data_IF_966048354586
#
_entry.id   IF_966048354586
#
_cell.length_a   1.000
_cell.length_b   1.000
_cell.length_c   1.000
_cell.angle_alpha   90.00
_cell.angle_beta   90.00
_cell.angle_gamma   90.00
#
_symmetry.space_group_name_H-M   'P 1'
#
loop_
_entity.id
_entity.type
_entity.pdbx_description
1 polymer ?
#
# COMPACT_ATOMS: atom_id res chain seq x y z
N UNK A 1 9.92 -23.64 6.87
CA UNK A 1 9.84 -24.93 5.38
C UNK A 1 9.52 -24.23 4.35
N UNK A 2 10.24 -23.98 3.46
CA UNK A 2 10.29 -23.12 2.02
C UNK A 2 9.54 -24.54 1.20
N UNK A 3 9.92 -25.71 1.13
CA UNK A 3 9.41 -26.65 0.64
C UNK A 3 8.72 -27.66 0.82
N UNK A 4 7.69 -28.15 -0.01
CA UNK A 4 6.53 -29.10 0.06
C UNK A 4 6.78 -30.36 -0.27
N UNK A 5 6.90 -31.55 -0.40
CA UNK A 5 6.87 -32.34 -0.81
C UNK A 5 5.41 -32.41 -1.06
N UNK A 6 4.59 -32.87 -2.42
CA UNK A 6 3.40 -33.56 -2.81
C UNK A 6 2.96 -34.54 -3.09
N UNK A 7 4.23 -35.75 -2.92
CA UNK A 7 4.15 -36.59 -3.19
C UNK A 7 4.40 -37.30 -4.67
N UNK A 8 3.68 -38.15 -5.24
CA UNK A 8 3.93 -37.79 -6.91
C UNK A 8 4.01 -37.26 -7.96
N UNK A 9 3.25 -35.76 -6.98
CA UNK A 9 3.28 -34.91 -7.98
C UNK A 9 4.40 -33.71 -8.02
N UNK A 10 5.64 -34.27 -7.28
CA UNK A 10 7.18 -33.61 -6.76
C UNK A 10 6.94 -32.74 -5.59
N UNK A 11 7.52 -31.20 -6.19
CA UNK A 11 8.31 -30.62 -5.02
C UNK A 11 7.51 -29.36 -5.57
N UNK A 12 6.72 -28.31 -4.11
CA UNK A 12 6.45 -27.24 -4.36
C UNK A 12 7.24 -26.30 -3.07
N UNK A 13 7.76 -25.19 -3.97
CA UNK A 13 8.70 -23.79 -3.68
C UNK A 13 7.25 -23.17 -3.40
N UNK A 14 6.91 -22.39 -1.80
CA UNK A 14 6.14 -21.62 -1.13
C UNK A 14 7.38 -20.85 -0.18
N UNK A 15 7.45 -19.21 -1.03
CA UNK A 15 8.85 -18.79 -0.31
C UNK A 15 8.19 -17.33 -0.31
N UNK A 16 8.52 -16.38 0.52
CA UNK A 16 7.94 -15.40 0.65
C UNK A 16 9.68 -14.39 1.20
N UNK A 17 10.38 -14.22 -0.14
CA UNK A 17 11.72 -13.36 0.10
C UNK A 17 11.56 -12.50 0.64
N UNK A 18 10.60 -11.71 1.17
CA UNK A 18 10.56 -10.38 1.81
C UNK A 18 9.89 -10.11 3.10
N UNK A 19 10.10 -11.57 3.45
CA UNK A 19 9.35 -11.52 4.53
C UNK A 19 7.50 -12.34 4.93
N UNK A 20 6.92 -11.58 5.95
CA UNK A 20 5.70 -12.02 6.17
C UNK A 20 4.95 -11.04 5.26
N UNK A 21 5.05 -9.89 5.01
CA UNK A 21 4.14 -9.22 4.25
C UNK A 21 4.53 -8.78 2.73
N UNK A 22 5.77 -9.82 2.31
CA UNK A 22 6.11 -9.95 1.05
C UNK A 22 5.29 -10.34 -0.08
N UNK A 23 5.95 -10.15 -1.76
CA UNK A 23 5.51 -11.00 -2.47
C UNK A 23 5.61 -12.62 -1.74
N UNK A 24 4.70 -13.48 -1.88
CA UNK A 24 4.69 -15.20 -2.27
C UNK A 24 4.71 -15.78 -3.08
N UNK A 25 5.79 -16.22 -3.65
CA UNK A 25 5.75 -16.71 -4.76
C UNK A 25 5.84 -18.24 -4.99
N UNK A 26 5.52 -19.06 -5.04
CA UNK A 26 4.92 -20.78 -5.15
C UNK A 26 5.09 -20.98 -6.60
N UNK A 27 5.56 -22.15 -6.55
CA UNK A 27 5.80 -23.17 -7.91
C UNK A 27 6.33 -24.49 -7.97
N UNK A 28 5.77 -25.49 -8.73
CA UNK A 28 5.70 -26.67 -8.47
C UNK A 28 7.00 -27.27 -9.24
N UNK A 29 7.58 -28.19 -8.85
CA UNK A 29 9.29 -28.90 -9.37
C UNK A 29 8.94 -30.70 -9.26
N UNK A 30 9.53 -31.29 -10.44
CA UNK A 30 9.96 -32.80 -10.27
C UNK A 30 10.25 -33.04 -8.99
N UNK A 31 11.91 -32.65 -9.08
CA UNK A 31 12.72 -33.17 -8.27
C UNK A 31 12.78 -32.25 -7.22
N UNK A 32 13.30 -32.76 -6.05
CA UNK A 32 13.84 -31.83 -4.52
C UNK A 32 15.42 -31.04 -5.00
N UNK A 33 15.89 -30.86 -5.80
CA UNK A 33 16.92 -30.41 -6.18
C UNK A 33 16.85 -29.17 -7.06
N UNK A 34 16.04 -29.39 -8.10
CA UNK A 34 14.69 -28.02 -8.75
C UNK A 34 14.58 -27.07 -7.92
N UNK A 35 13.81 -27.99 -6.93
CA UNK A 35 12.65 -26.62 -5.58
C UNK A 35 14.07 -25.54 -5.05
N UNK A 36 15.05 -26.94 -4.74
CA UNK A 36 16.23 -25.64 -3.80
C UNK A 36 17.18 -24.85 -4.31
N UNK A 37 16.81 -25.11 -5.11
CA UNK A 37 18.12 -24.36 -6.44
C UNK A 37 17.19 -22.96 -6.54
N UNK A 38 15.61 -23.66 -6.79
CA UNK A 38 14.60 -22.46 -7.35
C UNK A 38 14.66 -21.62 -6.22
N UNK A 39 14.34 -22.04 -4.86
CA UNK A 39 13.81 -21.27 -3.44
C UNK A 39 15.58 -20.59 -3.38
N UNK A 40 16.77 -21.22 -3.45
CA UNK A 40 17.94 -20.20 -3.71
C UNK A 40 17.52 -18.70 -4.25
N UNK A 41 17.58 -18.98 -5.43
CA UNK A 41 17.72 -18.04 -6.20
C UNK A 41 16.64 -17.11 -6.58
N UNK A 42 15.60 -17.79 -5.45
CA UNK A 42 14.18 -16.55 -5.63
C UNK A 42 14.80 -15.57 -4.09
N UNK A 43 15.18 -16.30 -2.99
CA UNK A 43 15.54 -15.50 -2.26
C UNK A 43 16.91 -14.84 -2.40
N UNK A 44 18.08 -15.37 -3.19
CA UNK A 44 19.38 -14.58 -3.79
C UNK A 44 18.60 -13.14 -4.61
N UNK A 45 17.90 -13.48 -5.23
CA UNK A 45 17.57 -12.38 -6.12
C UNK A 45 16.36 -11.29 -5.61
N UNK A 46 15.48 -11.71 -5.14
CA UNK A 46 14.42 -11.18 -4.81
C UNK A 46 14.62 -10.51 -3.24
N UNK A 47 15.60 -10.76 -2.68
CA UNK A 47 15.81 -10.40 -1.43
C UNK A 47 16.26 -8.45 -1.11
N UNK A 48 15.53 -7.85 -0.64
CA UNK A 48 16.00 -6.51 -0.61
C UNK A 48 16.76 -5.29 -1.93
N UNK A 49 15.92 -5.88 -2.91
CA UNK A 49 16.65 -4.50 -3.60
C UNK A 49 15.87 -3.37 -3.37
N UNK A 50 16.76 -2.49 -2.51
CA UNK A 50 16.10 -1.22 -2.37
C UNK A 50 15.82 -0.36 -2.99
N UNK A 51 16.21 -0.79 -4.43
CA UNK A 51 16.28 0.18 -5.61
C UNK A 51 14.95 -0.74 -6.93
N UNK A 52 14.03 -1.62 -5.99
CA UNK A 52 13.04 -1.95 -6.77
C UNK A 52 11.50 -1.84 -5.72
N UNK A 53 11.09 -0.62 -6.62
CA UNK A 53 9.98 0.50 -5.71
C UNK A 53 8.84 -0.81 -5.25
N UNK A 54 8.82 -0.54 -3.46
CA UNK A 54 8.08 -0.96 -3.34
C UNK A 54 6.79 -0.99 -3.83
N UNK A 55 5.67 -2.01 -3.56
CA UNK A 55 4.18 -1.89 -4.49
C UNK A 55 3.60 -0.88 -3.76
N UNK A 56 2.95 0.10 -4.91
CA UNK A 56 2.43 1.39 -4.33
C UNK A 56 1.04 0.94 -3.56
N UNK A 57 1.12 1.44 -2.36
CA UNK A 57 0.44 1.39 -1.15
C UNK A 57 -0.94 1.86 -1.84
N UNK A 58 -1.66 0.62 -1.54
CA UNK A 58 -3.18 0.13 -1.71
C UNK A 58 -4.21 0.19 -1.11
N UNK A 59 -4.10 0.89 0.03
CA UNK A 59 -4.92 1.26 1.17
C UNK A 59 -5.70 2.63 0.74
N UNK A 60 -7.24 2.71 1.13
CA UNK A 60 -8.01 3.93 1.08
C UNK A 60 -7.30 5.09 1.94
N UNK A 61 -7.43 6.09 1.17
CA UNK A 61 -6.52 7.43 2.03
C UNK A 61 -7.67 7.67 3.42
N UNK A 62 -8.79 6.84 3.31
CA UNK A 62 -9.55 7.29 4.78
C UNK A 62 -8.89 6.46 5.81
N UNK A 63 -8.17 5.19 5.50
CA UNK A 63 -7.79 4.31 6.49
C UNK A 63 -6.26 4.90 7.09
N UNK A 64 -5.93 5.79 5.97
CA UNK A 64 -3.98 6.71 6.69
C UNK A 64 -4.46 7.85 7.28
N UNK A 65 -5.47 8.68 7.17
CA UNK A 65 -6.14 9.40 8.32
C UNK A 65 -6.63 8.86 9.56
N UNK A 66 -7.30 7.77 9.55
CA UNK A 66 -7.32 6.91 10.76
C UNK A 66 -6.20 6.45 11.58
N UNK A 67 -5.23 6.01 10.22
CA UNK A 67 -3.91 5.93 11.10
C UNK A 67 -3.01 6.78 11.57
N UNK A 68 -2.58 8.30 11.01
CA UNK A 68 -2.66 9.22 11.29
C UNK A 68 -2.92 9.67 12.49
N UNK A 69 -4.15 9.38 12.64
CA UNK A 69 -4.69 10.28 13.93
C UNK A 69 -4.51 9.50 15.06
N UNK A 70 -4.92 7.91 15.46
CA UNK A 70 -4.73 7.45 16.02
C UNK A 70 -2.98 7.43 16.52
N UNK A 71 -1.91 7.53 15.22
CA UNK A 71 -0.62 7.52 16.04
C UNK A 71 -0.04 9.08 16.11
N UNK A 72 -0.75 10.21 15.55
CA UNK A 72 -0.12 11.66 15.73
C UNK A 72 -0.96 12.40 16.10
N UNK A 73 -2.31 12.12 15.51
CA UNK A 73 -3.21 13.22 15.19
C UNK A 73 -3.76 13.48 16.99
N UNK A 74 -4.39 12.28 17.43
CA UNK A 74 -4.72 12.48 18.90
C UNK A 74 -3.96 13.59 19.67
N UNK A 75 -2.75 13.82 19.43
CA UNK A 75 -2.04 14.63 19.99
C UNK A 75 -1.70 16.12 19.82
N UNK A 76 -2.40 16.34 18.96
CA UNK A 76 -2.44 17.59 18.30
C UNK A 76 -3.77 18.23 18.77
N UNK A 77 -3.35 19.69 19.18
CA UNK A 77 -4.25 21.00 19.80
C UNK A 77 -6.19 20.79 18.86
N UNK A 78 -5.91 21.03 17.79
CA UNK A 78 -6.50 21.03 16.35
C UNK A 78 -7.36 19.35 15.70
N UNK A 79 -6.19 18.62 16.12
CA UNK A 79 -6.18 17.24 15.77
C UNK A 79 -7.15 16.58 15.23
N UNK A 80 -8.61 16.53 16.18
CA UNK A 80 -9.84 15.80 16.10
C UNK A 80 -10.61 17.06 14.71
N UNK A 81 -10.09 18.24 14.92
CA UNK A 81 -10.82 19.13 13.45
C UNK A 81 -10.36 18.64 12.57
N UNK A 82 -8.49 18.26 12.29
CA UNK A 82 -7.98 18.09 11.19
C UNK A 82 -8.01 16.65 10.50
N UNK A 83 -8.73 16.08 11.33
CA UNK A 83 -9.02 14.40 11.00
C UNK A 83 -10.73 14.53 10.09
N UNK A 84 -11.35 15.27 10.98
CA UNK A 84 -12.64 15.69 10.67
C UNK A 84 -12.66 16.14 8.94
N UNK A 85 -11.61 17.24 9.01
CA UNK A 85 -11.44 17.71 7.30
C UNK A 85 -11.24 16.66 6.40
N UNK A 86 -9.79 16.11 6.48
CA UNK A 86 -9.63 14.90 5.85
C UNK A 86 -10.47 13.79 5.69
N UNK A 87 -10.88 13.18 6.67
CA UNK A 87 -11.82 12.85 6.40
C UNK A 87 -13.00 13.22 5.42
N UNK A 88 -13.41 14.73 5.28
CA UNK A 88 -14.82 14.96 4.46
C UNK A 88 -13.71 15.41 3.30
N UNK A 89 -12.89 15.67 2.91
CA UNK A 89 -11.65 15.88 1.73
C UNK A 89 -11.71 14.48 0.97
N UNK A 90 -11.16 13.43 1.73
CA UNK A 90 -11.40 12.28 1.51
C UNK A 90 -12.94 11.83 0.34
N UNK A 91 -14.00 11.81 1.23
CA UNK A 91 -15.43 12.08 0.86
C UNK A 91 -15.74 12.29 -0.46
N UNK A 92 -15.11 13.73 -0.47
CA UNK A 92 -15.43 14.53 -1.37
C UNK A 92 -14.68 14.32 -2.71
N UNK A 93 -13.46 13.86 -2.45
CA UNK A 93 -12.97 12.82 -3.66
C UNK A 93 -13.25 11.98 -3.85
N UNK A 94 -14.04 11.14 -3.52
CA UNK A 94 -14.67 9.86 -3.68
C UNK A 94 -14.12 8.56 -3.52
N UNK A 95 -13.45 8.64 -2.17
CA UNK A 95 -12.73 7.52 -1.00
C UNK A 95 -11.42 7.56 -1.99
N UNK A 96 -9.96 7.89 -2.63
CA UNK A 96 -9.38 7.48 -3.20
C UNK A 96 -8.21 6.60 -2.60
N UNK A 97 -7.68 6.00 -2.97
CA UNK A 97 -6.56 4.54 -2.58
C UNK A 97 -5.73 5.97 -2.68
N UNK A 98 -4.52 5.80 -1.58
CA UNK A 98 -3.46 6.99 -1.11
C UNK A 98 -2.48 6.88 -2.62
N UNK A 99 -2.36 5.94 -3.10
CA UNK A 99 -1.68 6.51 -4.24
C UNK A 99 -2.25 6.95 -5.10
N UNK A 100 -3.56 7.14 -5.48
CA UNK A 100 -4.21 7.85 -6.69
C UNK A 100 -3.86 9.39 -6.51
N UNK A 101 -3.69 9.66 -5.01
CA UNK A 101 -3.53 10.89 -4.86
C UNK A 101 -2.02 11.76 -5.14
N UNK A 102 -2.33 12.42 -6.41
CA UNK A 102 -1.25 12.79 -7.41
C UNK A 102 -1.58 14.61 -7.41
N UNK A 103 -0.57 15.14 -7.82
CA UNK A 103 -0.87 16.45 -7.74
C UNK A 103 -1.79 17.25 -8.45
N UNK A 104 -1.89 16.75 -9.50
CA UNK A 104 -3.15 16.76 -10.51
C UNK A 104 -4.50 16.42 -10.20
N UNK A 105 -4.67 15.51 -9.30
CA UNK A 105 -5.84 15.26 -8.69
C UNK A 105 -6.11 15.53 -7.49
N UNK A 106 -5.38 16.53 -6.72
CA UNK A 106 -5.84 17.57 -5.99
C UNK A 106 -5.71 18.84 -6.55
N UNK A 107 -5.45 19.13 -7.61
CA UNK A 107 -5.90 20.34 -8.72
C UNK A 107 -7.34 20.02 -9.09
N UNK A 108 -7.66 19.00 -9.37
CA UNK A 108 -9.05 18.71 -9.74
C UNK A 108 -9.90 18.86 -8.48
N UNK A 109 -9.80 18.26 -7.63
CA UNK A 109 -10.47 18.68 -5.90
C UNK A 109 -10.73 19.75 -5.69
N UNK A 110 -9.48 20.64 -5.86
CA UNK A 110 -9.24 22.38 -5.89
C UNK A 110 -10.46 23.14 -6.54
N UNK A 111 -10.63 22.52 -8.02
CA UNK A 111 -11.54 22.94 -9.02
C UNK A 111 -12.70 22.72 -8.49
N UNK A 112 -13.10 21.82 -8.35
CA UNK A 112 -14.36 21.06 -8.03
C UNK A 112 -14.71 21.78 -6.62
N UNK A 113 -13.90 22.00 -5.59
CA UNK A 113 -14.58 22.92 -4.43
C UNK A 113 -14.55 24.37 -4.68
N UNK A 114 -13.55 25.03 -5.52
CA UNK A 114 -14.32 26.30 -5.99
C UNK A 114 -15.54 26.17 -6.77
N UNK A 115 -16.01 25.22 -7.92
CA UNK A 115 -17.22 25.51 -8.54
C UNK A 115 -18.70 25.21 -7.52
N UNK A 116 -18.38 24.93 -6.08
CA UNK A 116 -19.39 24.52 -5.45
C UNK A 116 -19.61 25.96 -4.69
N UNK A 117 -18.48 26.72 -4.86
CA UNK A 117 -19.08 28.17 -4.48
C UNK A 117 -18.30 28.95 -3.45
N UNK A 118 -17.16 27.96 -2.93
CA UNK A 118 -16.38 28.14 -1.37
C UNK A 118 -15.43 29.05 -2.26
N UNK A 119 -15.41 30.10 -0.37
CA UNK A 119 -14.00 31.26 -0.98
C UNK A 119 -12.61 30.74 -0.79
N UNK A 120 -12.22 31.39 -2.22
CA UNK A 120 -10.94 30.63 -2.11
C UNK A 120 -9.53 30.32 -1.20
N UNK A 121 -10.23 31.60 0.26
CA UNK A 121 -9.31 31.61 1.41
C UNK A 121 -9.45 30.25 1.87
N UNK A 122 -11.18 29.45 2.12
CA UNK A 122 -11.18 28.25 2.73
C UNK A 122 -10.41 27.11 1.57
N UNK A 123 -10.96 27.02 0.39
CA UNK A 123 -10.01 26.31 -0.14
C UNK A 123 -8.34 25.99 -0.65
N UNK A 124 -7.53 27.08 0.25
CA UNK A 124 -6.28 26.88 0.49
C UNK A 124 -5.74 26.44 1.76
N UNK A 125 -6.92 26.17 2.62
CA UNK A 125 -6.83 26.14 3.90
C UNK A 125 -7.53 24.14 4.13
N UNK A 126 -7.70 24.36 2.64
CA UNK A 126 -7.93 22.06 2.43
C UNK A 126 -6.46 21.86 2.08
#
# INVERSE_FOLDING_TARGET
MSIKSLGAEGYMVDVRPQGRTGKRVRKKFKTKSEAQQFERWVIATQNNKDWVDKPADQRPLTELIDLWFKHHGQNLKDGVKIEHKLQMMAAKMGNPKACQITRSFFSDYRVLRLAEGRKAKTVNLD
#
